data_IF_386358325532
#
_entry.id   IF_386358325532
#
_cell.length_a   1.000
_cell.length_b   1.000
_cell.length_c   1.000
_cell.angle_alpha   90.00
_cell.angle_beta   90.00
_cell.angle_gamma   90.00
#
_symmetry.space_group_name_H-M   'P 1'
#
loop_
_entity.id
_entity.type
_entity.pdbx_description
1 polymer ?
#
# COMPACT_ATOMS: atom_id res chain seq x y z
N UNK A 1 7.40 9.18 -16.52
CA UNK A 1 7.81 9.09 -15.29
C UNK A 1 6.50 9.56 -14.45
N UNK A 2 6.21 10.90 -14.26
CA UNK A 2 5.41 11.59 -12.88
C UNK A 2 3.89 11.01 -12.87
N UNK A 3 2.89 10.18 -13.69
CA UNK A 3 1.83 9.30 -13.98
C UNK A 3 1.91 8.46 -13.12
N UNK A 4 3.92 7.44 -12.83
CA UNK A 4 3.38 6.33 -11.97
C UNK A 4 3.62 7.10 -10.80
N UNK A 5 4.39 8.01 -10.22
CA UNK A 5 4.60 8.24 -8.47
C UNK A 5 3.16 9.25 -8.51
N UNK A 6 2.21 9.57 -9.44
CA UNK A 6 1.08 10.22 -9.22
C UNK A 6 0.05 8.73 -8.57
N UNK A 7 0.13 7.81 -9.01
CA UNK A 7 -0.41 6.33 -8.50
C UNK A 7 -0.18 5.64 -7.11
N UNK A 8 1.17 6.18 -6.89
CA UNK A 8 1.80 5.81 -5.39
C UNK A 8 1.33 6.25 -4.39
N UNK A 9 1.00 7.39 -4.37
CA UNK A 9 0.74 8.99 -3.71
C UNK A 9 -0.62 8.18 -2.74
N UNK A 10 -1.80 7.36 -3.27
CA UNK A 10 -2.94 6.79 -2.40
C UNK A 10 -2.22 5.94 -2.19
N UNK A 11 -1.07 4.90 -2.33
CA UNK A 11 -0.49 4.03 -2.20
C UNK A 11 -0.15 4.09 -0.44
N UNK A 12 0.17 5.44 -0.57
CA UNK A 12 1.60 5.53 0.23
C UNK A 12 0.97 6.53 1.58
N UNK A 13 -0.32 7.49 1.69
CA UNK A 13 -1.67 7.82 2.02
C UNK A 13 -1.42 7.11 2.74
N UNK A 14 -2.34 5.20 1.88
CA UNK A 14 -3.23 4.80 2.96
C UNK A 14 -2.17 4.15 3.79
N UNK A 15 -1.01 3.86 3.52
CA UNK A 15 0.09 2.88 4.38
C UNK A 15 0.33 3.83 5.44
N UNK A 16 0.52 5.62 5.42
CA UNK A 16 1.09 6.38 6.36
C UNK A 16 -0.18 6.07 7.58
N UNK A 17 -1.90 6.15 6.77
CA UNK A 17 -3.09 6.19 8.02
C UNK A 17 -2.91 4.89 8.51
N UNK A 18 -2.44 3.84 7.92
CA UNK A 18 -2.69 2.27 8.78
C UNK A 18 -1.58 2.32 9.42
N UNK A 19 -0.54 2.87 9.58
CA UNK A 19 0.94 3.20 10.86
C UNK A 19 0.33 4.26 11.56
N UNK A 20 -0.35 5.14 11.08
CA UNK A 20 -0.84 6.25 12.24
C UNK A 20 -1.73 5.52 13.46
N UNK A 21 -2.86 5.29 12.53
CA UNK A 21 -4.12 4.15 13.55
C UNK A 21 -3.39 3.55 14.15
N UNK A 22 -2.42 2.64 13.48
CA UNK A 22 -1.88 1.14 14.55
C UNK A 22 -1.36 1.82 15.78
N UNK A 23 -0.55 3.05 15.72
CA UNK A 23 0.33 3.47 16.60
C UNK A 23 -0.18 4.50 17.98
N UNK A 24 -1.89 5.08 17.33
CA UNK A 24 -2.61 5.81 17.99
C UNK A 24 -4.52 4.86 18.56
N UNK A 25 -4.80 4.30 18.23
CA UNK A 25 -5.82 2.97 18.36
C UNK A 25 -5.64 2.06 19.42
N UNK A 26 -4.16 1.24 18.89
CA UNK A 26 -4.03 0.14 19.08
C UNK A 26 -3.08 -0.13 20.32
N UNK A 27 -3.63 -0.73 20.93
CA UNK A 27 -3.65 -1.07 23.13
C UNK A 27 -2.18 -1.96 22.72
N UNK A 28 -1.27 -1.83 23.15
CA UNK A 28 0.64 -2.48 23.27
C UNK A 28 0.10 -3.74 23.73
N UNK A 29 -1.23 -4.39 24.51
CA UNK A 29 -1.39 -5.70 24.15
C UNK A 29 -1.73 -6.20 22.98
N UNK A 30 -2.25 -6.23 21.62
CA UNK A 30 -1.95 -6.20 20.45
C UNK A 30 -0.72 -6.59 19.41
N UNK A 31 -0.25 -5.16 19.90
CA UNK A 31 1.65 -5.29 19.92
C UNK A 31 2.33 -6.50 19.93
N UNK A 32 2.31 -7.13 20.91
CA UNK A 32 2.69 -8.63 21.67
C UNK A 32 2.12 -9.71 21.50
N UNK A 33 1.28 -9.46 20.34
CA UNK A 33 0.83 -10.63 19.57
C UNK A 33 1.04 -10.94 18.17
N UNK A 34 1.75 -11.97 18.09
CA UNK A 34 2.19 -12.64 16.69
C UNK A 34 1.40 -12.42 15.31
N UNK A 35 0.42 -12.66 15.79
CA UNK A 35 -0.81 -12.97 14.65
C UNK A 35 -1.11 -11.39 14.27
N UNK A 36 -0.73 -10.21 15.04
CA UNK A 36 -1.31 -9.02 14.69
C UNK A 36 -0.40 -8.24 14.05
N UNK A 37 0.99 -8.71 14.38
CA UNK A 37 2.18 -7.57 13.95
C UNK A 37 2.49 -8.89 12.38
N UNK A 38 1.62 -9.92 12.18
CA UNK A 38 2.06 -10.52 10.93
C UNK A 38 0.88 -9.98 9.85
N UNK A 39 -0.20 -9.71 10.44
CA UNK A 39 -1.15 -9.13 9.70
C UNK A 39 -0.97 -7.85 9.96
N UNK A 40 -0.24 -6.67 10.21
CA UNK A 40 -0.41 -5.48 10.04
C UNK A 40 0.79 -5.20 9.17
N UNK A 41 1.81 -6.44 8.61
CA UNK A 41 3.20 -6.57 8.06
C UNK A 41 2.48 -6.81 6.47
N UNK A 42 1.64 -7.74 6.28
CA UNK A 42 0.41 -8.38 5.22
C UNK A 42 -0.30 -7.02 4.63
N UNK A 43 -0.98 -6.29 5.69
CA UNK A 43 -1.89 -5.31 5.20
C UNK A 43 -1.02 -3.87 4.41
N UNK A 44 -0.19 -3.63 5.43
CA UNK A 44 1.13 -2.74 4.86
C UNK A 44 1.55 -3.07 3.15
N UNK A 45 2.16 -4.51 3.35
CA UNK A 45 2.12 -5.20 1.70
C UNK A 45 1.52 -4.75 0.82
N UNK A 46 0.17 -5.50 1.21
CA UNK A 46 -1.25 -5.24 0.50
C UNK A 46 -1.29 -3.50 0.09
N UNK A 47 -1.06 -2.64 1.11
CA UNK A 47 -1.29 -1.37 0.93
C UNK A 47 -0.15 -0.89 -0.48
N UNK A 48 0.86 -1.55 -0.86
CA UNK A 48 1.65 -0.79 -1.48
C UNK A 48 1.35 -1.69 -3.16
N UNK A 49 1.07 -3.06 -2.61
CA UNK A 49 0.99 -3.98 -4.65
C UNK A 49 -0.44 -3.14 -5.22
N UNK A 50 -1.72 -3.09 -4.25
CA UNK A 50 -2.65 -2.63 -4.66
C UNK A 50 -2.95 -1.76 -5.76
N UNK A 51 -1.89 -0.28 -5.71
CA UNK A 51 -1.98 0.86 -6.45
C UNK A 51 -0.72 0.25 -7.44
N UNK A 52 -0.17 -0.53 -7.45
CA UNK A 52 0.87 -1.03 -8.23
C UNK A 52 0.17 -1.80 -8.96
N UNK A 53 -0.71 -2.75 -9.26
CA UNK A 53 -1.44 -3.76 -9.80
C UNK A 53 -2.57 -2.85 -10.74
N UNK A 54 -3.39 -1.57 -9.98
CA UNK A 54 -4.41 -0.81 -10.71
C UNK A 54 -3.31 0.28 -11.76
N UNK A 55 -2.70 0.35 -11.63
CA UNK A 55 -1.63 1.05 -12.50
C UNK A 55 -1.01 0.26 -13.25
N UNK A 56 -0.63 -1.05 -13.58
CA UNK A 56 -0.21 -1.93 -14.25
C UNK A 56 -1.73 -2.60 -15.02
N UNK A 57 -2.66 -2.46 -14.64
CA UNK A 57 -4.13 -3.13 -14.87
C UNK A 57 -4.51 -1.68 -15.75
N UNK A 58 -4.60 -0.59 -15.34
CA UNK A 58 -4.91 0.90 -16.22
C UNK A 58 -3.51 1.41 -17.50
N UNK A 59 -2.51 1.17 -16.96
CA UNK A 59 -1.88 1.05 -18.18
C UNK A 59 -0.80 -0.10 -18.52
N UNK A 60 -1.41 -1.23 -19.41
CA UNK A 60 -0.64 -2.14 -19.46
C UNK A 60 0.44 -2.17 -20.23
N UNK A 61 1.86 -2.90 -19.86
CA UNK A 61 2.66 -2.28 -20.66
C UNK A 61 2.88 -2.72 -22.17
N UNK A 62 2.70 -1.97 -23.07
CA UNK A 62 2.88 -2.07 -24.45
C UNK A 62 1.68 -1.51 -25.27
N UNK A 63 0.83 -0.58 -24.72
CA UNK A 63 -0.37 0.41 -25.73
C UNK A 63 0.58 1.69 -25.51
N UNK A 64 1.78 2.02 -25.18
CA UNK A 64 2.60 3.14 -25.42
C UNK A 64 3.71 2.82 -26.49
N UNK A 65 3.52 2.00 -27.28
CA UNK A 65 4.42 1.58 -28.34
C UNK A 65 3.64 1.01 -29.57
N UNK A 66 2.62 2.00 -30.00
CA UNK A 66 2.15 2.34 -31.01
C UNK A 66 2.41 3.01 -32.16
N UNK A 67 3.43 3.11 -33.25
CA UNK A 67 4.03 4.50 -33.34
C UNK A 67 2.90 5.81 -33.86
#
# INVERSE_FOLDING_TARGET
MSKLLSYLIPGIAFAALLVLVNETLVPATLHKADWFNNLMAILCLISLIVPCVIYFVKTPPGRGAQP
#
